data_IF_334729591220
#
_entry.id   IF_334729591220
#
_cell.length_a   1.000
_cell.length_b   1.000
_cell.length_c   1.000
_cell.angle_alpha   90.00
_cell.angle_beta   90.00
_cell.angle_gamma   90.00
#
_symmetry.space_group_name_H-M   'P 1'
#
loop_
_entity.id
_entity.type
_entity.pdbx_description
1 polymer ?
#
# COMPACT_ATOMS: atom_id res chain seq x y z
N UNK A 1 13.70 -2.76 -3.92
CA UNK A 1 13.91 -3.33 -2.85
C UNK A 1 14.63 -3.03 -1.48
N UNK A 2 14.78 -3.18 -0.62
CA UNK A 2 15.31 -2.43 0.82
C UNK A 2 16.58 -3.13 1.33
N UNK A 3 17.37 -2.66 0.92
CA UNK A 3 19.03 -2.89 1.44
C UNK A 3 18.77 -3.15 3.09
N UNK A 4 20.19 -4.41 3.28
CA UNK A 4 20.39 -4.14 4.97
C UNK A 4 21.15 -2.96 5.51
N UNK A 5 20.74 -2.63 6.61
CA UNK A 5 21.47 -1.93 7.25
C UNK A 5 21.20 -2.26 8.79
N UNK A 6 22.00 -1.97 9.67
CA UNK A 6 22.52 -2.24 10.91
C UNK A 6 22.34 -0.46 12.66
N UNK A 7 22.39 -0.87 13.52
CA UNK A 7 21.79 0.04 13.67
C UNK A 7 21.00 1.75 13.76
N UNK A 8 20.02 1.52 12.88
CA UNK A 8 19.53 2.74 12.19
C UNK A 8 18.81 2.68 13.75
N UNK A 9 18.96 4.25 13.97
CA UNK A 9 18.10 5.39 14.84
C UNK A 9 16.87 5.38 14.37
N UNK A 10 16.19 5.59 15.41
CA UNK A 10 14.88 6.39 14.97
C UNK A 10 13.96 6.88 16.42
N UNK A 11 13.68 8.07 16.37
CA UNK A 11 13.35 9.04 17.75
C UNK A 11 11.95 9.23 17.75
N UNK A 12 11.00 8.83 19.17
CA UNK A 12 9.85 9.37 18.97
C UNK A 12 9.66 10.15 19.85
N UNK A 13 9.81 11.92 20.06
CA UNK A 13 9.99 13.03 20.97
C UNK A 13 9.11 13.22 21.91
N UNK A 14 7.47 12.68 21.68
CA UNK A 14 6.77 12.69 22.54
C UNK A 14 5.63 11.30 22.20
N UNK A 15 6.43 10.14 23.55
CA UNK A 15 5.16 8.75 23.01
C UNK A 15 4.12 9.15 23.43
N UNK A 16 2.85 8.43 22.70
CA UNK A 16 2.28 8.24 22.93
C UNK A 16 0.98 6.94 23.34
N UNK A 17 0.54 6.35 23.99
CA UNK A 17 0.41 4.92 23.72
C UNK A 17 -0.28 4.39 22.30
N UNK A 18 0.40 3.60 21.33
CA UNK A 18 -0.22 3.54 20.18
C UNK A 18 0.64 2.61 19.41
N UNK A 19 0.74 2.17 18.48
CA UNK A 19 1.06 1.83 16.92
C UNK A 19 2.08 3.20 16.47
N UNK A 20 3.21 2.86 16.16
CA UNK A 20 4.13 3.81 15.40
C UNK A 20 4.70 2.81 14.06
N UNK A 21 5.07 3.24 13.44
CA UNK A 21 5.80 2.99 12.09
C UNK A 21 6.95 3.27 12.20
N UNK A 22 8.21 2.36 12.31
CA UNK A 22 9.15 2.91 12.70
C UNK A 22 10.27 2.94 11.07
N UNK A 23 10.98 4.31 10.92
CA UNK A 23 11.69 4.79 9.87
C UNK A 23 11.18 5.81 8.63
N UNK A 24 9.92 5.83 9.03
CA UNK A 24 8.61 6.40 7.95
C UNK A 24 9.06 7.90 7.81
N UNK A 25 9.30 8.09 6.71
CA UNK A 25 9.48 9.72 6.48
C UNK A 25 8.95 10.27 5.11
N UNK A 26 8.59 11.49 5.08
CA UNK A 26 7.79 11.73 3.94
C UNK A 26 8.59 12.40 2.66
N UNK A 27 9.88 11.79 2.33
CA UNK A 27 10.65 12.26 1.25
C UNK A 27 11.02 10.59 0.72
N UNK A 28 11.61 9.50 0.94
CA UNK A 28 12.23 8.32 0.72
C UNK A 28 10.91 7.17 1.44
N UNK A 29 10.33 7.44 2.60
CA UNK A 29 10.16 5.89 3.09
C UNK A 29 8.76 5.98 3.60
N UNK A 30 8.06 6.64 2.85
CA UNK A 30 6.47 7.31 3.65
C UNK A 30 5.66 6.23 4.31
N UNK A 31 6.33 4.67 4.04
CA UNK A 31 5.50 3.46 4.55
C UNK A 31 6.43 3.09 5.38
N UNK A 32 7.38 3.71 5.83
CA UNK A 32 8.63 2.61 6.61
C UNK A 32 9.55 1.68 6.60
N UNK A 33 10.01 1.34 7.50
CA UNK A 33 10.68 -0.65 7.38
C UNK A 33 10.14 -1.40 7.14
N UNK A 34 10.51 -2.73 7.14
CA UNK A 34 9.96 -3.75 6.65
C UNK A 34 11.12 -4.42 7.38
N UNK A 35 10.70 -5.62 7.97
CA UNK A 35 11.73 -6.80 7.91
C UNK A 35 12.93 -6.57 8.92
N UNK A 36 12.47 -5.39 10.25
CA UNK A 36 13.50 -5.06 11.02
C UNK A 36 13.72 -6.69 12.22
N UNK A 37 14.92 -6.02 12.70
CA UNK A 37 15.39 -7.16 13.89
C UNK A 37 16.05 -6.38 14.74
N UNK A 38 16.58 -7.68 16.38
CA UNK A 38 17.41 -6.52 17.32
C UNK A 38 16.58 -5.07 17.25
N UNK A 39 15.67 -4.82 18.00
CA UNK A 39 15.10 -3.68 18.57
C UNK A 39 15.15 -3.42 20.15
N UNK A 40 15.90 -2.12 19.92
CA UNK A 40 16.37 -1.66 21.79
C UNK A 40 15.56 -0.50 21.59
N UNK A 41 15.23 -0.38 22.43
CA UNK A 41 14.25 1.23 22.96
C UNK A 41 15.15 1.59 24.18
N UNK A 42 15.47 2.96 24.28
CA UNK A 42 15.74 3.48 25.47
C UNK A 42 15.14 4.73 25.95
N UNK A 43 15.16 5.23 27.31
CA UNK A 43 14.51 6.70 27.65
C UNK A 43 15.55 7.56 27.13
N UNK A 44 16.75 7.37 26.65
CA UNK A 44 17.68 8.60 26.49
C UNK A 44 18.64 7.65 25.28
N UNK A 45 19.17 8.97 24.08
CA UNK A 45 20.47 8.21 23.58
C UNK A 45 21.44 7.93 24.29
N UNK A 46 22.09 6.74 24.30
CA UNK A 46 23.07 5.92 25.07
C UNK A 46 23.18 5.95 26.47
N UNK A 47 21.49 6.48 26.77
CA UNK A 47 21.33 5.46 28.25
C UNK A 47 21.58 4.17 28.47
N UNK A 48 21.54 3.66 30.06
CA UNK A 48 21.36 2.59 30.27
C UNK A 48 20.13 1.69 30.73
N UNK A 49 18.87 2.97 31.24
CA UNK A 49 18.02 2.41 30.71
C UNK A 49 17.09 1.92 29.64
N UNK A 50 16.96 0.71 29.61
CA UNK A 50 16.54 0.20 28.15
C UNK A 50 15.16 -0.58 28.44
N UNK A 51 14.41 0.15 27.72
CA UNK A 51 12.76 -0.81 28.61
C UNK A 51 12.88 -1.89 27.67
N UNK A 52 11.96 -2.81 28.18
CA UNK A 52 11.46 -4.46 27.71
C UNK A 52 10.94 -5.13 26.83
N UNK A 53 10.99 -5.42 25.97
CA UNK A 53 9.95 -6.19 25.13
C UNK A 53 9.03 -7.06 25.89
N UNK A 54 7.66 -7.05 25.17
CA UNK A 54 6.59 -7.70 26.11
C UNK A 54 5.84 -6.78 27.25
N UNK A 55 6.70 -5.88 27.72
CA UNK A 55 6.18 -5.07 29.00
C UNK A 55 5.76 -3.47 28.75
N UNK A 56 7.08 -3.46 27.93
CA UNK A 56 7.11 -1.93 27.56
C UNK A 56 6.60 -1.64 26.61
N UNK A 57 6.41 -2.47 25.31
CA UNK A 57 6.35 -2.29 23.77
C UNK A 57 6.47 -3.73 23.40
N UNK A 58 5.85 -3.84 22.25
CA UNK A 58 5.30 -5.05 21.27
C UNK A 58 6.00 -4.70 20.04
N UNK A 59 6.63 -5.30 19.51
CA UNK A 59 6.90 -5.46 17.65
C UNK A 59 6.16 -6.41 16.74
N UNK A 60 6.28 -5.66 15.81
CA UNK A 60 5.99 -6.32 14.53
C UNK A 60 7.01 -6.24 13.63
N UNK A 61 7.54 -7.24 13.30
CA UNK A 61 9.29 -7.23 12.83
C UNK A 61 8.60 -7.34 11.57
N UNK A 62 8.02 -7.47 10.92
CA UNK A 62 7.23 -8.18 9.82
C UNK A 62 6.52 -6.62 8.78
N UNK A 63 5.89 -5.89 9.90
CA UNK A 63 5.48 -4.85 9.42
C UNK A 63 6.40 -3.15 9.49
N UNK A 64 7.19 -4.04 10.57
CA UNK A 64 8.37 -2.82 11.02
C UNK A 64 7.77 -2.00 11.72
N UNK A 65 6.53 -2.07 12.67
CA UNK A 65 6.04 -1.26 13.54
C UNK A 65 6.19 -1.63 15.43
N UNK A 66 6.46 -0.45 15.39
CA UNK A 66 6.38 -0.60 17.15
C UNK A 66 4.72 -0.24 18.27
N UNK A 67 4.41 -1.36 19.22
CA UNK A 67 3.15 -0.59 19.54
C UNK A 67 3.89 -0.41 21.19
N UNK A 68 3.85 1.30 21.85
CA UNK A 68 4.12 1.12 23.35
C UNK A 68 2.37 0.24 24.55
N UNK A 69 3.00 -0.19 25.10
CA UNK A 69 1.89 -0.83 25.90
C UNK A 69 1.78 0.27 27.34
N UNK A 70 0.03 -0.05 27.77
CA UNK A 70 -0.21 0.60 28.83
C UNK A 70 0.00 0.22 29.89
N UNK A 71 0.41 0.73 31.02
CA UNK A 71 1.17 0.27 32.61
C UNK A 71 2.33 -0.32 32.22
N UNK A 72 3.23 -0.39 31.29
CA UNK A 72 4.66 -0.59 31.40
C UNK A 72 5.46 0.69 32.16
N UNK A 73 6.67 1.09 32.11
CA UNK A 73 7.52 1.60 32.71
C UNK A 73 7.12 3.54 31.49
N UNK A 74 7.20 2.74 30.44
CA UNK A 74 7.07 4.19 29.37
C UNK A 74 6.01 4.94 29.97
N UNK A 75 6.25 6.32 29.92
CA UNK A 75 5.09 7.23 30.17
C UNK A 75 4.55 7.94 28.73
N UNK A 76 3.78 8.44 28.52
CA UNK A 76 3.56 8.84 27.90
C UNK A 76 4.24 11.01 27.75
N UNK A 77 4.51 11.39 26.53
CA UNK A 77 5.43 12.70 26.81
C UNK A 77 6.64 12.44 26.47
N UNK A 78 7.35 11.50 27.12
CA UNK A 78 8.49 11.21 27.48
C UNK A 78 9.21 10.61 26.07
N UNK A 79 10.15 10.88 25.26
CA UNK A 79 10.94 10.60 23.90
C UNK A 79 11.13 8.66 24.52
N UNK A 80 11.37 7.91 22.87
CA UNK A 80 11.80 7.17 23.34
C UNK A 80 12.95 7.15 22.05
N UNK A 81 13.99 6.30 22.30
CA UNK A 81 15.43 6.28 21.29
C UNK A 81 15.42 4.83 21.22
N UNK A 82 15.16 4.26 19.98
CA UNK A 82 14.99 3.14 19.23
C UNK A 82 16.39 2.59 18.10
N UNK A 83 16.83 1.74 18.62
CA UNK A 83 17.50 1.42 17.42
C UNK A 83 17.47 0.08 16.85
N UNK A 84 17.34 -0.42 15.66
CA UNK A 84 17.60 -1.41 14.97
C UNK A 84 18.12 -1.74 13.98
N UNK A 85 17.86 -2.92 13.61
CA UNK A 85 18.56 -3.53 11.82
C UNK A 85 17.88 -3.96 10.85
N UNK A 86 17.75 -3.46 10.14
CA UNK A 86 16.83 -3.92 8.73
C UNK A 86 17.53 -4.96 7.82
N UNK A 87 17.04 -6.21 7.84
CA UNK A 87 17.17 -7.04 7.08
C UNK A 87 16.44 -6.49 5.25
N UNK A 88 17.45 -7.44 4.99
CA UNK A 88 17.15 -7.17 3.04
C UNK A 88 15.57 -7.85 3.17
N UNK A 89 15.14 -7.06 2.35
CA UNK A 89 13.50 -7.26 1.68
C UNK A 89 13.22 -6.68 0.52
N UNK A 90 12.24 -7.08 -0.23
CA UNK A 90 11.46 -6.79 -1.65
C UNK A 90 9.86 -6.85 -1.08
N UNK A 91 9.52 -5.80 -1.48
CA UNK A 91 7.83 -5.58 -1.43
C UNK A 91 7.27 -5.05 -2.62
N UNK A 92 6.50 -5.12 -3.25
CA UNK A 92 5.63 -4.12 -4.27
C UNK A 92 4.73 -2.61 -3.37
N UNK A 93 4.94 -1.93 -4.22
CA UNK A 93 4.36 -0.56 -3.55
C UNK A 93 3.18 -0.03 -4.49
N UNK A 94 2.26 0.15 -4.60
CA UNK A 94 1.32 1.02 -5.84
C UNK A 94 1.78 2.40 -4.90
N UNK A 95 2.00 2.98 -6.07
CA UNK A 95 2.09 4.46 -5.84
C UNK A 95 1.03 5.23 -6.73
N UNK A 96 0.42 5.88 -6.11
CA UNK A 96 -0.66 6.97 -7.38
C UNK A 96 0.14 8.03 -7.67
N UNK A 97 -0.44 7.82 -8.89
CA UNK A 97 0.14 9.11 -9.79
C UNK A 97 -1.53 10.10 -10.10
N UNK A 98 -0.96 11.47 -10.83
CA UNK A 98 -2.05 12.07 -11.24
C UNK A 98 -2.73 11.96 -12.84
N UNK A 99 -2.15 11.16 -13.40
CA UNK A 99 -2.00 10.09 -14.90
C UNK A 99 -3.43 9.88 -14.86
N UNK A 100 -4.07 10.38 -16.02
CA UNK A 100 -5.29 9.88 -16.28
C UNK A 100 -5.27 8.86 -17.65
N UNK A 101 -5.57 7.47 -16.64
CA UNK A 101 -5.24 6.30 -17.56
C UNK A 101 -6.19 5.88 -18.88
N UNK A 102 -5.35 6.02 -19.89
CA UNK A 102 -5.83 5.95 -21.10
C UNK A 102 -5.19 4.85 -22.25
N UNK A 103 -6.67 4.70 -22.74
CA UNK A 103 -6.33 3.61 -23.38
C UNK A 103 -7.40 2.70 -24.71
N UNK A 104 -6.59 1.24 -25.29
CA UNK A 104 -7.99 0.84 -25.78
C UNK A 104 -9.10 -0.35 -24.88
N UNK A 105 -9.82 -0.55 -25.35
CA UNK A 105 -10.50 -1.18 -24.56
C UNK A 105 -11.52 -2.69 -25.57
N UNK A 106 -11.19 -3.55 -24.79
CA UNK A 106 -11.91 -5.10 -25.32
C UNK A 106 -12.51 -5.59 -24.87
N UNK A 107 -13.56 -5.71 -25.16
CA UNK A 107 -14.61 -7.13 -24.54
C UNK A 107 -14.85 -8.24 -25.86
N UNK A 108 -14.44 -9.45 -25.15
CA UNK A 108 -14.66 -10.56 -26.21
C UNK A 108 -15.65 -11.41 -25.29
N UNK A 109 -16.80 -11.65 -25.57
CA UNK A 109 -17.99 -11.96 -25.81
C UNK A 109 -17.85 -13.51 -25.91
N UNK A 110 -17.77 -14.40 -24.78
CA UNK A 110 -18.01 -16.09 -24.37
C UNK A 110 -19.41 -16.29 -23.84
N UNK A 111 -20.56 -15.68 -24.44
CA UNK A 111 -21.72 -15.79 -24.10
C UNK A 111 -22.36 -17.65 -24.27
N UNK A 112 -22.69 -18.17 -23.54
CA UNK A 112 -23.29 -19.47 -23.55
C UNK A 112 -24.62 -19.83 -24.41
N UNK A 113 -25.00 -18.55 -24.05
CA UNK A 113 -26.26 -18.57 -25.72
C UNK A 113 -26.35 -17.37 -26.27
N UNK A 114 -26.82 -17.28 -27.61
CA UNK A 114 -27.16 -16.02 -28.23
C UNK A 114 -25.89 -15.92 -29.22
N UNK A 115 -26.13 -14.23 -29.46
CA UNK A 115 -24.69 -13.69 -30.66
C UNK A 115 -23.44 -13.78 -29.69
N UNK A 116 -22.54 -13.47 -30.19
CA UNK A 116 -21.11 -13.36 -29.35
C UNK A 116 -20.37 -11.99 -30.14
N UNK A 117 -20.56 -10.99 -29.68
CA UNK A 117 -20.79 -9.83 -30.22
C UNK A 117 -19.47 -9.31 -29.02
N UNK A 118 -18.21 -8.56 -30.18
CA UNK A 118 -16.90 -8.52 -29.25
C UNK A 118 -17.02 -6.99 -30.04
N UNK A 119 -16.61 -6.05 -28.21
CA UNK A 119 -17.07 -4.83 -28.55
C UNK A 119 -15.47 -4.27 -28.07
N UNK A 120 -14.83 -3.29 -29.45
CA UNK A 120 -13.55 -3.03 -29.59
C UNK A 120 -13.41 -1.35 -29.57
N UNK A 121 -13.31 -0.45 -28.35
CA UNK A 121 -13.04 0.80 -28.16
C UNK A 121 -11.67 1.15 -28.01
N UNK A 122 -11.03 1.71 -29.18
CA UNK A 122 -9.86 1.90 -29.76
C UNK A 122 -9.21 3.16 -28.77
N UNK A 123 -10.05 4.58 -28.15
CA UNK A 123 -9.44 5.10 -27.40
C UNK A 123 -10.32 5.61 -26.06
N UNK A 124 -10.19 4.91 -24.82
CA UNK A 124 -10.95 5.30 -23.54
C UNK A 124 -9.88 5.84 -22.95
N UNK A 125 -10.66 6.60 -21.65
CA UNK A 125 -10.43 7.25 -20.69
C UNK A 125 -10.98 6.58 -19.23
N UNK A 126 -10.20 5.85 -18.53
CA UNK A 126 -10.67 5.38 -17.21
C UNK A 126 -10.98 5.96 -15.99
N UNK A 127 -11.44 6.41 -15.32
CA UNK A 127 -11.88 7.02 -14.29
C UNK A 127 -12.01 6.59 -13.02
N UNK A 128 -11.59 6.03 -11.71
CA UNK A 128 -12.03 5.71 -10.93
C UNK A 128 -14.00 6.88 -9.87
N UNK A 129 -14.11 5.49 -10.08
CA UNK A 129 -16.39 6.00 -9.88
C UNK A 129 -16.85 5.10 -8.33
N UNK A 130 -17.52 6.01 -7.89
CA UNK A 130 -18.39 6.24 -6.36
C UNK A 130 -16.95 5.37 -5.56
N UNK A 131 -17.80 4.80 -4.72
CA UNK A 131 -16.68 4.11 -3.02
C UNK A 131 -16.06 2.74 -3.40
N UNK A 132 -14.51 2.90 -3.34
CA UNK A 132 -14.21 1.52 -2.56
C UNK A 132 -14.23 0.98 -1.31
N UNK A 133 -15.21 0.64 -0.71
CA UNK A 133 -15.01 -0.30 0.78
C UNK A 133 -14.23 -1.13 0.73
N UNK A 134 -13.20 -0.62 2.27
CA UNK A 134 -12.10 -2.35 2.01
C UNK A 134 -12.66 -2.89 3.00
N UNK A 135 -13.82 -2.73 3.50
CA UNK A 135 -14.30 -3.95 4.46
C UNK A 135 -15.79 -3.62 4.38
N UNK A 136 -16.60 -4.91 4.23
CA UNK A 136 -17.95 -5.51 4.20
C UNK A 136 -18.81 -6.60 3.93
N UNK A 137 -19.60 -7.09 3.68
CA UNK A 137 -20.44 -7.95 3.91
C UNK A 137 -20.09 -8.82 2.55
N UNK A 138 -20.25 -7.83 1.54
CA UNK A 138 -20.47 -8.11 -0.10
C UNK A 138 -18.45 -7.79 -0.54
N UNK A 139 -18.93 -9.02 -1.78
CA UNK A 139 -16.84 -8.94 -2.16
C UNK A 139 -16.73 -7.80 -2.71
N UNK A 140 -15.50 -7.30 -2.66
CA UNK A 140 -14.77 -6.14 -2.99
C UNK A 140 -14.91 -5.71 -4.42
N UNK A 141 -15.18 -4.67 -4.54
CA UNK A 141 -15.87 -4.47 -6.35
C UNK A 141 -14.97 -2.89 -6.38
N UNK A 142 -14.08 -2.51 -7.49
CA UNK A 142 -13.96 -1.63 -7.95
C UNK A 142 -14.62 -0.94 -9.31
N UNK A 143 -15.25 0.23 -9.28
CA UNK A 143 -16.02 0.37 -10.14
C UNK A 143 -15.16 1.44 -10.81
N UNK A 144 -15.69 1.54 -12.08
CA UNK A 144 -14.53 2.63 -13.04
C UNK A 144 -15.85 3.12 -13.90
N UNK A 145 -15.35 4.70 -14.81
CA UNK A 145 -16.51 5.12 -15.36
C UNK A 145 -15.56 5.03 -16.53
N UNK A 146 -16.50 5.07 -17.98
CA UNK A 146 -15.50 4.81 -19.03
C UNK A 146 -16.06 6.34 -20.18
N UNK A 147 -15.20 6.64 -20.49
CA UNK A 147 -15.29 8.00 -21.53
C UNK A 147 -14.59 7.22 -23.05
N UNK A 148 -15.60 6.96 -23.92
CA UNK A 148 -14.99 7.01 -25.29
C UNK A 148 -14.91 7.59 -26.35
N UNK A 149 -13.90 8.00 -26.39
CA UNK A 149 -13.07 9.28 -27.38
C UNK A 149 -12.69 8.04 -28.85
N UNK A 150 -12.81 9.23 -30.02
CA UNK A 150 -11.87 9.05 -30.98
C UNK A 150 -10.38 8.74 -31.35
N UNK A 151 -10.43 7.92 -31.68
CA UNK A 151 -8.76 7.77 -32.30
C UNK A 151 -8.27 7.95 -33.38
N UNK A 152 -7.95 9.46 -33.49
CA UNK A 152 -8.07 9.40 -35.14
C UNK A 152 -9.25 9.65 -36.10
N UNK A 153 -8.96 8.74 -37.15
CA UNK A 153 -10.18 8.23 -37.95
C UNK A 153 -10.96 7.44 -37.68
N UNK A 154 -10.94 6.44 -36.26
CA UNK A 154 -11.15 5.36 -36.44
C UNK A 154 -12.37 5.77 -35.66
N UNK A 155 -13.72 5.10 -35.73
CA UNK A 155 -15.07 5.15 -34.95
C UNK A 155 -14.78 4.94 -33.85
N UNK A 156 -15.84 5.39 -32.58
CA UNK A 156 -15.50 5.66 -31.18
C UNK A 156 -15.49 3.80 -30.13
N UNK A 157 -16.99 2.97 -31.21
CA UNK A 157 -17.00 1.80 -30.75
C UNK A 157 -17.10 1.06 -32.27
N UNK A 158 -16.28 -0.74 -31.94
CA UNK A 158 -16.53 -1.57 -33.49
C UNK A 158 -17.52 -2.64 -32.67
N UNK A 159 -18.52 -3.25 -33.13
CA UNK A 159 -19.49 -4.53 -32.88
C UNK A 159 -19.21 -5.62 -33.77
N UNK A 160 -18.48 -6.00 -33.66
CA UNK A 160 -18.17 -7.21 -34.15
C UNK A 160 -18.78 -8.60 -34.03
N UNK A 161 -19.30 -9.46 -34.56
CA UNK A 161 -19.79 -10.66 -34.65
C UNK A 161 -18.42 -11.68 -34.50
N UNK A 162 -18.82 -12.62 -34.32
CA UNK A 162 -17.56 -13.94 -34.87
C UNK A 162 -17.03 -14.59 -35.91
N UNK A 163 -16.40 -14.82 -36.46
CA UNK A 163 -16.11 -15.37 -37.67
C UNK A 163 -16.88 -16.61 -37.86
N UNK A 164 -17.52 -16.71 -38.89
CA UNK A 164 -18.55 -18.10 -39.66
C UNK A 164 -17.52 -18.70 -40.18
N UNK A 165 -17.42 -19.86 -40.99
CA UNK A 165 -17.04 -20.63 -42.00
C UNK A 165 -18.37 -20.08 -43.12
N UNK A 166 -17.40 -20.00 -44.22
CA UNK A 166 -18.77 -19.69 -45.08
C UNK A 166 -19.27 -20.74 -45.77
#
# INVERSE_FOLDING_TARGET
>A
TTASATAVADTITAIKFGTYQLGANDTTRPTGYRNIATVVVKDTVGGTTTYVAGVDYVIDSIRGTITFIEGGTITEGNPAYITYNVGVSTRTQVVSSNDVIEGALWFKAFNPKGPKIDYFMPYVSLAPDGDFALKGDDWLKITYSLDVQRKGGLARVYADGQAVAA
#
